data_IF_490988028777
#
_entry.id   IF_490988028777
#
_cell.length_a   1.000
_cell.length_b   1.000
_cell.length_c   1.000
_cell.angle_alpha   90.00
_cell.angle_beta   90.00
_cell.angle_gamma   90.00
#
_symmetry.space_group_name_H-M   'P 1'
#
loop_
_entity.id
_entity.type
_entity.pdbx_description
1 polymer ?
#
# COMPACT_ATOMS: atom_id res chain seq x y z
N UNK A 1 -36.00 62.71 -5.94
CA UNK A 1 -36.73 62.57 -7.25
C UNK A 1 -36.19 61.07 -7.05
N UNK A 2 -37.34 60.45 -7.22
CA UNK A 2 -37.41 58.28 -6.86
C UNK A 2 -38.27 58.56 -8.55
N UNK A 3 -37.56 57.06 -8.83
CA UNK A 3 -38.63 57.00 -9.81
C UNK A 3 -37.92 54.74 -9.80
N UNK A 4 -38.85 54.64 -8.88
CA UNK A 4 -40.28 53.84 -9.54
C UNK A 4 -39.54 52.48 -10.74
N UNK A 5 -39.89 51.20 -9.63
CA UNK A 5 -39.53 49.95 -10.40
C UNK A 5 -41.12 49.29 -11.10
N UNK A 6 -41.20 48.91 -11.98
CA UNK A 6 -42.09 47.92 -12.41
C UNK A 6 -41.65 46.38 -12.11
N UNK A 7 -42.85 45.87 -11.72
CA UNK A 7 -42.83 44.24 -11.00
C UNK A 7 -42.78 43.15 -12.50
N UNK A 8 -43.07 42.18 -11.25
CA UNK A 8 -42.88 40.85 -12.17
C UNK A 8 -43.65 40.01 -12.54
N UNK A 9 -43.59 39.81 -13.80
CA UNK A 9 -44.79 38.90 -14.38
C UNK A 9 -44.50 37.77 -14.01
N UNK A 10 -45.59 36.81 -14.01
CA UNK A 10 -45.98 35.77 -13.43
C UNK A 10 -46.42 34.64 -14.49
N UNK A 11 -45.23 34.15 -14.85
CA UNK A 11 -45.49 32.73 -16.08
C UNK A 11 -45.96 31.68 -15.60
N UNK A 12 -46.85 31.53 -15.33
CA UNK A 12 -47.43 29.50 -15.39
C UNK A 12 -47.51 29.19 -16.72
N UNK A 13 -46.73 28.36 -16.79
CA UNK A 13 -46.47 26.99 -17.89
C UNK A 13 -47.69 25.67 -16.91
N UNK A 14 -48.90 26.16 -17.80
CA UNK A 14 -49.45 24.81 -18.30
C UNK A 14 -48.21 23.54 -18.24
N UNK A 15 -49.25 22.35 -16.94
CA UNK A 15 -48.94 20.72 -17.22
C UNK A 15 -49.84 20.55 -18.57
N UNK A 16 -49.54 19.98 -19.51
CA UNK A 16 -50.04 19.01 -20.15
C UNK A 16 -49.44 17.78 -20.19
N UNK A 17 -50.70 16.94 -19.39
CA UNK A 17 -50.32 15.69 -19.88
C UNK A 17 -50.26 15.18 -20.91
N UNK A 18 -49.38 14.32 -21.25
CA UNK A 18 -49.15 12.89 -22.74
C UNK A 18 -49.05 11.71 -22.12
N UNK A 19 -50.35 11.00 -22.17
CA UNK A 19 -50.36 9.39 -21.88
C UNK A 19 -49.91 9.15 -23.53
N UNK A 20 -48.83 8.52 -22.71
CA UNK A 20 -48.02 7.35 -23.78
C UNK A 20 -47.89 5.57 -23.30
N UNK A 21 -49.18 5.16 -23.75
CA UNK A 21 -49.14 3.86 -24.03
C UNK A 21 -47.44 3.32 -24.71
N UNK A 22 -46.72 3.08 -24.07
CA UNK A 22 -46.07 1.93 -24.92
C UNK A 22 -46.13 0.05 -24.27
N UNK A 23 -46.60 -0.33 -25.30
CA UNK A 23 -46.56 -2.08 -24.86
C UNK A 23 -45.33 -2.29 -24.93
N UNK A 24 -45.66 -3.51 -23.81
CA UNK A 24 -44.18 -4.57 -23.54
C UNK A 24 -44.22 -5.64 -24.59
N UNK A 25 -43.08 -6.20 -25.43
CA UNK A 25 -43.57 -7.34 -26.40
C UNK A 25 -43.37 -8.49 -25.33
N UNK A 26 -43.94 -9.92 -25.79
CA UNK A 26 -43.31 -10.98 -24.35
C UNK A 26 -41.85 -11.48 -24.95
N UNK A 27 -41.30 -12.06 -23.96
CA UNK A 27 -40.14 -12.70 -24.05
C UNK A 27 -40.55 -14.06 -23.67
N UNK A 28 -40.99 -15.33 -24.40
CA UNK A 28 -41.03 -16.77 -24.07
C UNK A 28 -38.89 -16.82 -23.57
N UNK A 29 -39.42 -17.79 -22.53
CA UNK A 29 -38.04 -18.31 -22.05
C UNK A 29 -37.30 -19.39 -22.82
N UNK A 30 -36.51 -20.55 -22.25
CA UNK A 30 -36.55 -21.60 -22.30
C UNK A 30 -36.10 -22.02 -20.83
N UNK A 31 -37.18 -22.97 -19.91
CA UNK A 31 -36.94 -23.71 -18.71
C UNK A 31 -35.46 -24.37 -19.02
N UNK A 32 -34.82 -24.14 -17.57
CA UNK A 32 -33.78 -25.12 -17.19
C UNK A 32 -34.36 -25.73 -15.39
N UNK A 33 -34.74 -27.08 -16.19
CA UNK A 33 -34.47 -27.90 -14.40
C UNK A 33 -34.38 -27.67 -12.78
N UNK A 34 -35.24 -27.73 -12.32
CA UNK A 34 -35.38 -27.92 -10.95
C UNK A 34 -35.28 -29.15 -10.66
N UNK A 35 -33.73 -29.42 -10.01
CA UNK A 35 -33.44 -30.66 -9.37
C UNK A 35 -32.25 -29.91 -7.75
N UNK A 36 -32.68 -29.88 -6.80
CA UNK A 36 -33.08 -30.69 -5.63
C UNK A 36 -32.34 -31.35 -4.67
N UNK A 37 -31.75 -30.62 -4.02
CA UNK A 37 -31.38 -31.31 -2.66
C UNK A 37 -31.64 -30.56 -1.80
N UNK A 38 -32.33 -30.64 -1.11
CA UNK A 38 -32.37 -30.24 0.48
C UNK A 38 -31.52 -30.88 1.48
N UNK A 39 -30.70 -30.27 2.60
CA UNK A 39 -30.28 -30.65 3.36
C UNK A 39 -29.81 -29.86 5.22
N UNK A 40 -30.75 -29.48 5.36
CA UNK A 40 -31.11 -28.89 6.77
C UNK A 40 -29.95 -29.94 7.89
N UNK A 41 -28.48 -29.61 8.19
CA UNK A 41 -28.48 -30.56 9.53
C UNK A 41 -27.39 -29.29 10.63
N UNK A 42 -28.41 -28.98 11.92
CA UNK A 42 -28.62 -28.58 13.31
C UNK A 42 -27.79 -29.74 13.38
N UNK A 43 -26.31 -29.68 14.17
CA UNK A 43 -26.11 -30.11 15.40
C UNK A 43 -24.69 -29.33 15.58
N UNK A 44 -24.35 -29.01 16.97
CA UNK A 44 -24.85 -29.26 18.18
C UNK A 44 -23.71 -30.14 18.46
N UNK A 45 -22.86 -29.47 19.55
CA UNK A 45 -21.88 -29.61 20.62
C UNK A 45 -20.63 -30.81 20.67
N UNK A 46 -19.46 -30.41 21.28
CA UNK A 46 -18.76 -30.62 22.18
C UNK A 46 -17.21 -30.90 21.83
N UNK A 47 -16.43 -29.92 21.98
CA UNK A 47 -15.36 -30.92 22.64
C UNK A 47 -13.89 -32.19 21.98
N UNK A 48 -12.87 -31.55 22.35
CA UNK A 48 -11.84 -32.97 22.81
C UNK A 48 -10.37 -32.26 21.44
N UNK A 49 -9.40 -32.13 21.78
CA UNK A 49 -8.02 -32.23 21.64
C UNK A 49 -7.56 -32.55 19.98
N UNK A 50 -6.42 -32.23 19.51
CA UNK A 50 -4.82 -32.87 19.08
C UNK A 50 -4.61 -31.37 19.30
N UNK A 51 -3.22 -30.47 19.77
CA UNK A 51 -1.95 -31.46 19.82
C UNK A 51 -1.42 -32.12 18.54
N UNK A 52 -0.95 -30.44 17.83
CA UNK A 52 0.77 -30.70 17.10
C UNK A 52 1.26 -29.02 16.78
N UNK A 53 2.58 -29.14 16.58
CA UNK A 53 3.30 -28.36 15.77
C UNK A 53 2.92 -26.89 15.64
N UNK A 54 3.86 -26.20 16.66
CA UNK A 54 5.03 -25.33 15.82
C UNK A 54 6.42 -25.70 17.41
N UNK A 55 7.22 -26.29 16.80
CA UNK A 55 8.46 -25.09 16.30
C UNK A 55 9.10 -24.56 17.13
N UNK A 56 9.92 -25.06 18.46
CA UNK A 56 10.46 -24.36 18.83
C UNK A 56 11.89 -24.59 18.89
N UNK A 57 12.76 -23.90 17.89
CA UNK A 57 14.10 -24.36 17.35
C UNK A 57 15.21 -24.60 18.82
N UNK A 58 15.85 -25.62 18.97
CA UNK A 58 16.77 -25.78 19.69
C UNK A 58 18.51 -24.90 19.33
N UNK A 59 18.75 -24.29 20.37
CA UNK A 59 20.37 -24.07 20.22
C UNK A 59 21.25 -24.79 20.80
N UNK A 60 22.40 -25.22 20.87
CA UNK A 60 22.97 -26.10 20.92
C UNK A 60 23.61 -26.81 21.83
N UNK A 61 24.13 -27.96 22.37
CA UNK A 61 24.59 -28.41 23.49
C UNK A 61 26.16 -28.15 23.22
N UNK A 62 26.79 -27.15 24.06
CA UNK A 62 28.51 -27.05 24.36
C UNK A 62 28.99 -28.66 24.73
N UNK A 63 29.36 -28.92 24.10
CA UNK A 63 30.36 -29.72 24.34
C UNK A 63 31.47 -29.01 25.56
N UNK A 64 31.17 -29.96 26.96
CA UNK A 64 32.33 -29.85 28.08
C UNK A 64 32.28 -31.09 28.31
N UNK A 65 33.41 -31.45 27.39
CA UNK A 65 34.38 -32.56 27.70
C UNK A 65 34.59 -32.47 29.16
N UNK A 66 34.62 -33.14 30.32
CA UNK A 66 35.17 -33.26 31.35
C UNK A 66 35.59 -34.57 31.58
N UNK A 67 36.77 -34.83 31.19
CA UNK A 67 37.25 -36.31 31.36
C UNK A 67 36.24 -37.09 32.39
N UNK A 68 36.40 -38.22 32.16
CA UNK A 68 35.80 -39.71 33.28
C UNK A 68 37.44 -39.87 34.00
N UNK A 69 37.53 -39.03 34.86
CA UNK A 69 38.63 -39.48 35.54
C UNK A 69 38.48 -40.49 36.79
N UNK A 70 37.96 -42.07 36.23
CA UNK A 70 37.71 -43.02 36.93
C UNK A 70 38.91 -42.49 38.28
N UNK A 71 38.69 -41.77 38.98
CA UNK A 71 39.56 -41.54 40.56
C UNK A 71 39.65 -42.35 41.22
N UNK A 72 40.01 -44.17 41.35
CA UNK A 72 40.26 -45.10 41.88
C UNK A 72 41.11 -44.81 42.94
N UNK A 73 40.63 -44.93 44.68
CA UNK A 73 41.27 -44.49 45.55
C UNK A 73 42.22 -45.49 46.03
N UNK A 74 42.85 -46.39 45.48
CA UNK A 74 43.52 -47.43 45.39
C UNK A 74 45.23 -47.41 44.72
N UNK A 75 45.30 -45.90 44.69
CA UNK A 75 46.81 -46.03 43.95
C UNK A 75 48.03 -45.61 45.32
N UNK A 76 47.79 -46.39 46.18
CA UNK A 76 48.50 -46.01 47.18
C UNK A 76 50.08 -46.16 46.42
N UNK A 77 50.73 -45.04 46.17
CA UNK A 77 52.19 -44.61 45.66
C UNK A 77 52.91 -45.48 46.34
N UNK A 78 53.54 -46.79 46.26
CA UNK A 78 54.65 -47.57 47.01
C UNK A 78 55.77 -46.82 46.44
N UNK A 79 56.40 -45.87 47.04
CA UNK A 79 57.31 -45.20 46.84
C UNK A 79 58.40 -46.67 47.85
N UNK A 80 58.83 -47.55 47.09
CA UNK A 80 60.10 -48.46 46.59
C UNK A 80 61.42 -47.12 46.52
N UNK A 81 61.44 -46.65 47.87
CA UNK A 81 63.25 -46.58 48.48
C UNK A 81 63.82 -47.90 48.81
N UNK A 82 64.72 -48.71 47.99
CA UNK A 82 65.43 -49.19 48.37
C UNK A 82 66.17 -49.17 49.57
N UNK A 83 66.13 -49.21 50.81
CA UNK A 83 67.51 -49.32 51.48
C UNK A 83 67.89 -50.91 51.64
N UNK A 84 69.23 -51.06 52.00
CA UNK A 84 70.14 -52.33 51.37
C UNK A 84 69.79 -53.18 52.68
N UNK A 85 68.81 -53.32 53.11
CA UNK A 85 68.43 -54.21 54.43
C UNK A 85 67.12 -54.46 54.30
N UNK A 86 66.59 -55.92 53.93
CA UNK A 86 65.08 -56.21 53.25
C UNK A 86 64.12 -56.22 54.42
N UNK A 87 63.54 -55.30 54.50
CA UNK A 87 62.00 -54.82 55.88
C UNK A 87 60.85 -53.80 55.48
N UNK A 88 60.30 -54.66 54.69
CA UNK A 88 59.06 -53.72 54.45
C UNK A 88 57.93 -54.01 55.51
N UNK A 89 58.14 -53.27 56.60
CA UNK A 89 56.66 -53.17 57.60
C UNK A 89 55.43 -52.57 56.90
N UNK A 90 54.16 -53.15 56.11
CA UNK A 90 52.57 -52.43 56.07
C UNK A 90 52.80 -52.17 57.80
N UNK A 91 53.10 -50.46 57.62
CA UNK A 91 52.70 -49.54 58.76
C UNK A 91 51.23 -49.34 58.07
N UNK A 92 49.68 -50.05 58.83
CA UNK A 92 48.54 -49.72 58.96
C UNK A 92 48.30 -48.05 59.33
N UNK A 93 48.38 -47.48 58.22
CA UNK A 93 48.13 -46.06 58.65
C UNK A 93 46.63 -45.60 59.45
N UNK A 94 46.90 -44.73 60.69
CA UNK A 94 45.80 -44.89 61.58
C UNK A 94 44.76 -44.14 60.56
N UNK A 95 43.35 -44.59 60.83
CA UNK A 95 42.13 -44.61 59.97
C UNK A 95 41.91 -42.65 61.05
N UNK A 96 42.74 -41.53 60.22
CA UNK A 96 42.55 -40.54 61.24
C UNK A 96 41.21 -40.00 61.68
N UNK A 97 41.07 -39.97 63.17
CA UNK A 97 39.96 -39.11 63.58
C UNK A 97 39.06 -38.09 62.94
N UNK A 98 39.83 -37.12 61.92
CA UNK A 98 39.24 -36.54 61.01
C UNK A 98 37.82 -37.46 60.22
N UNK A 99 38.19 -38.95 59.87
CA UNK A 99 36.90 -39.72 59.07
C UNK A 99 35.90 -39.93 59.74
N UNK A 100 36.01 -39.85 61.19
CA UNK A 100 34.60 -40.29 62.32
C UNK A 100 33.75 -39.21 62.41
N UNK A 101 34.84 -38.06 62.76
CA UNK A 101 33.73 -36.55 62.79
C UNK A 101 33.23 -36.32 61.65
N UNK A 102 33.82 -36.12 60.63
CA UNK A 102 33.02 -36.21 58.85
C UNK A 102 31.75 -37.07 59.12
N UNK A 103 31.56 -38.56 59.28
CA UNK A 103 30.72 -39.63 59.07
C UNK A 103 29.86 -38.86 60.27
N UNK A 104 29.71 -38.52 61.48
CA UNK A 104 29.02 -37.90 62.44
C UNK A 104 28.30 -36.73 62.05
N UNK A 105 28.88 -35.88 61.47
CA UNK A 105 28.53 -34.80 60.68
C UNK A 105 27.67 -34.81 59.41
N UNK A 106 27.69 -35.97 58.71
CA UNK A 106 26.79 -36.51 57.87
C UNK A 106 25.47 -37.19 58.09
N UNK A 107 25.56 -38.06 59.52
CA UNK A 107 24.87 -38.46 59.63
C UNK A 107 23.83 -37.57 60.49
N UNK A 108 24.50 -36.57 61.27
CA UNK A 108 23.60 -35.34 61.86
C UNK A 108 22.62 -34.61 60.83
N UNK A 109 23.56 -34.01 60.00
CA UNK A 109 22.38 -33.33 58.34
C UNK A 109 21.46 -33.91 57.78
N UNK A 110 22.26 -35.53 57.57
CA UNK A 110 21.00 -36.27 57.21
C UNK A 110 19.62 -36.42 58.10
N UNK A 111 20.05 -36.94 59.44
CA UNK A 111 18.85 -36.96 60.46
C UNK A 111 18.14 -35.24 60.64
N UNK A 112 19.02 -34.45 60.64
CA UNK A 112 18.04 -33.25 60.15
C UNK A 112 17.23 -33.04 59.04
N UNK A 113 17.49 -33.43 58.23
CA UNK A 113 16.84 -33.40 56.57
C UNK A 113 15.86 -34.51 56.54
N UNK A 114 15.78 -35.09 57.17
CA UNK A 114 14.48 -36.37 57.14
C UNK A 114 14.04 -35.58 58.44
N UNK A 115 14.01 -35.44 59.52
CA UNK A 115 13.26 -34.25 60.86
C UNK A 115 12.24 -33.19 59.45
N UNK A 116 13.00 -32.50 58.89
CA UNK A 116 12.54 -31.52 57.93
C UNK A 116 11.31 -32.23 57.11
N UNK A 117 11.31 -33.23 56.77
CA UNK A 117 10.79 -33.85 55.13
C UNK A 117 9.62 -34.61 56.12
N UNK A 118 10.14 -35.69 57.22
CA UNK A 118 8.25 -35.66 58.04
C UNK A 118 7.69 -34.52 58.78
N UNK A 119 7.83 -33.63 59.15
CA UNK A 119 7.35 -32.31 59.58
C UNK A 119 6.49 -31.84 58.44
N UNK A 120 7.20 -31.58 57.34
CA UNK A 120 6.26 -31.37 56.42
C UNK A 120 5.29 -32.23 55.76
N UNK A 121 5.91 -33.67 55.68
CA UNK A 121 4.74 -34.43 55.81
C UNK A 121 3.32 -34.33 56.84
N UNK A 122 3.54 -33.86 57.56
CA UNK A 122 3.00 -33.72 58.84
C UNK A 122 1.89 -32.44 58.18
N UNK A 123 2.55 -31.58 58.00
CA UNK A 123 2.33 -30.24 57.77
C UNK A 123 0.97 -30.09 56.32
N UNK A 124 1.52 -31.39 55.48
CA UNK A 124 0.79 -31.56 54.66
C UNK A 124 -0.43 -32.60 54.89
N UNK A 125 -0.43 -33.49 55.52
CA UNK A 125 -1.63 -34.06 55.74
C UNK A 125 -3.10 -33.50 57.12
N UNK A 126 -1.75 -32.52 57.94
CA UNK A 126 -3.20 -31.33 58.20
C UNK A 126 -3.99 -30.42 57.75
N UNK A 127 -3.04 -29.85 56.58
CA UNK A 127 -3.53 -29.18 55.72
C UNK A 127 -4.46 -29.51 54.82
N UNK A 128 -4.43 -30.94 54.12
CA UNK A 128 -5.37 -32.06 53.24
C UNK A 128 -6.62 -31.87 53.85
N UNK A 129 -6.76 -32.93 55.34
CA UNK A 129 -7.17 -32.97 55.97
C UNK A 129 -8.46 -32.09 56.73
N UNK A 130 -8.05 -30.78 56.76
CA UNK A 130 -9.04 -29.63 57.35
C UNK A 130 -9.62 -29.03 55.89
N UNK A 131 -8.59 -29.03 54.31
CA UNK A 131 -9.50 -28.99 52.92
C UNK A 131 -10.61 -30.21 53.19
N UNK A 132 -10.18 -31.36 52.98
CA UNK A 132 -11.59 -32.16 52.54
C UNK A 132 -12.57 -31.84 53.55
N UNK A 133 -12.35 -31.46 55.13
CA UNK A 133 -13.31 -30.74 56.18
C UNK A 133 -14.11 -29.90 55.30
N UNK A 134 -13.22 -28.45 55.10
CA UNK A 134 -14.02 -27.75 54.91
C UNK A 134 -14.74 -27.65 53.58
N UNK A 135 -14.31 -28.22 52.64
CA UNK A 135 -14.74 -28.49 51.56
C UNK A 135 -16.22 -29.26 51.50
N UNK A 136 -16.09 -30.36 52.48
CA UNK A 136 -17.34 -30.76 52.61
C UNK A 136 -18.25 -30.29 53.27
N UNK A 137 -17.80 -29.52 54.60
CA UNK A 137 -18.61 -28.20 54.85
C UNK A 137 -19.65 -27.25 54.06
N UNK A 138 -19.10 -26.92 53.00
CA UNK A 138 -18.84 -26.38 52.22
C UNK A 138 -20.40 -26.84 51.36
N UNK A 139 -19.75 -27.75 50.46
CA UNK A 139 -20.79 -28.71 49.96
C UNK A 139 -22.27 -28.88 50.65
N UNK A 140 -21.92 -29.18 51.79
CA UNK A 140 -23.30 -29.15 53.00
C UNK A 140 -24.27 -27.56 53.12
N UNK A 141 -23.25 -27.32 53.81
CA UNK A 141 -23.68 -26.08 54.10
C UNK A 141 -24.53 -24.62 52.28
N UNK A 142 -23.90 -24.71 51.37
CA UNK A 142 -24.41 -23.93 50.50
C UNK A 142 -25.44 -24.34 50.05
N UNK A 143 -26.22 -25.75 49.98
CA UNK A 143 -27.98 -25.70 49.50
C UNK A 143 -28.53 -25.09 50.83
N UNK A 144 -28.21 -25.69 52.05
CA UNK A 144 -28.58 -25.41 53.24
C UNK A 144 -28.90 -23.81 53.23
N UNK A 145 -27.72 -23.24 53.22
CA UNK A 145 -27.68 -21.58 52.80
C UNK A 145 -28.75 -20.85 51.87
N UNK A 146 -28.97 -21.75 50.80
CA UNK A 146 -29.83 -21.10 49.71
C UNK A 146 -31.16 -21.27 49.74
N UNK A 147 -31.83 -22.40 50.20
CA UNK A 147 -33.09 -22.60 51.29
C UNK A 147 -33.61 -22.44 52.26
N UNK A 148 -32.84 -21.88 53.16
CA UNK A 148 -33.18 -21.52 54.54
C UNK A 148 -33.68 -20.20 54.55
N UNK A 149 -34.14 -19.61 55.77
CA UNK A 149 -34.72 -18.58 55.73
C UNK A 149 -33.69 -16.87 55.82
N UNK A 150 -32.10 -17.50 56.11
CA UNK A 150 -31.71 -16.66 55.59
C UNK A 150 -31.46 -16.74 53.75
N UNK A 151 -31.57 -17.24 53.34
CA UNK A 151 -31.57 -17.43 51.79
C UNK A 151 -32.83 -16.59 50.93
N UNK A 152 -33.61 -16.60 51.99
CA UNK A 152 -35.13 -15.83 51.83
C UNK A 152 -34.24 -14.18 51.54
N UNK A 153 -33.84 -13.97 52.62
CA UNK A 153 -33.46 -12.49 53.29
C UNK A 153 -32.23 -12.10 52.25
N UNK A 154 -31.78 -13.15 51.86
CA UNK A 154 -30.52 -12.60 50.88
C UNK A 154 -31.34 -12.28 49.43
N UNK A 155 -31.93 -13.28 49.30
CA UNK A 155 -32.64 -12.90 47.94
C UNK A 155 -33.73 -11.62 48.16
N UNK A 156 -34.23 -10.54 49.21
CA UNK A 156 -34.71 -9.32 49.13
C UNK A 156 -34.08 -8.13 48.58
N UNK A 157 -32.27 -8.77 48.69
CA UNK A 157 -31.74 -7.14 48.17
C UNK A 157 -31.12 -7.96 47.17
N UNK A 158 -30.77 -7.27 45.78
CA UNK A 158 -30.45 -7.41 44.47
C UNK A 158 -28.49 -7.53 44.44
N UNK A 159 -27.95 -6.91 44.97
CA UNK A 159 -26.70 -6.53 45.45
C UNK A 159 -26.35 -7.43 46.13
N UNK A 160 -26.99 -8.25 47.18
CA UNK A 160 -26.20 -9.10 47.98
C UNK A 160 -26.77 -10.40 47.06
N UNK A 161 -27.71 -11.02 46.38
CA UNK A 161 -27.76 -11.86 45.27
C UNK A 161 -26.84 -11.76 44.42
N UNK A 162 -26.23 -10.59 43.61
CA UNK A 162 -25.35 -10.86 43.06
C UNK A 162 -23.74 -10.94 43.86
N UNK A 163 -23.79 -10.64 44.70
CA UNK A 163 -22.22 -10.97 45.31
C UNK A 163 -22.11 -12.42 46.21
N UNK A 164 -23.53 -12.88 46.05
CA UNK A 164 -23.67 -14.12 46.68
C UNK A 164 -23.65 -15.49 45.11
N UNK A 165 -24.36 -15.03 44.27
CA UNK A 165 -23.97 -15.34 42.89
C UNK A 165 -22.81 -15.64 42.64
N UNK A 166 -21.89 -14.51 42.49
CA UNK A 166 -19.78 -14.39 42.82
C UNK A 166 -19.73 -15.27 43.62
N UNK A 167 -19.73 -15.49 44.66
CA UNK A 167 -19.58 -16.36 45.58
C UNK A 167 -19.48 -18.09 44.80
N UNK A 168 -20.64 -18.17 44.82
CA UNK A 168 -20.99 -19.59 43.89
C UNK A 168 -20.09 -20.07 42.76
N UNK A 169 -20.35 -18.90 41.53
CA UNK A 169 -19.23 -19.05 40.49
C UNK A 169 -17.96 -19.48 40.71
N UNK A 170 -17.27 -19.03 41.85
CA UNK A 170 -15.66 -18.78 41.84
C UNK A 170 -15.91 -20.28 41.81
N UNK A 171 -14.35 -20.69 41.39
CA UNK A 171 -14.16 -22.39 41.07
C UNK A 171 -13.33 -22.65 42.73
N UNK A 172 -13.88 -24.08 42.50
CA UNK A 172 -13.28 -25.30 43.76
C UNK A 172 -13.03 -25.88 43.58
N UNK A 173 -11.99 -26.75 44.35
CA UNK A 173 -11.47 -28.29 44.21
C UNK A 173 -12.45 -28.95 43.76
N UNK A 174 -12.29 -29.72 42.71
CA UNK A 174 -13.21 -30.76 42.35
C UNK A 174 -12.99 -32.07 43.00
N UNK A 175 -13.99 -33.07 42.84
CA UNK A 175 -13.94 -34.45 43.60
C UNK A 175 -12.52 -35.03 43.08
N UNK A 176 -12.44 -34.89 41.94
CA UNK A 176 -11.37 -35.49 41.33
C UNK A 176 -9.74 -35.04 41.58
N UNK A 177 -9.86 -33.38 41.97
CA UNK A 177 -8.41 -33.21 41.79
C UNK A 177 -8.28 -33.53 43.74
N UNK A 178 -9.06 -33.08 45.04
CA UNK A 178 -9.19 -33.64 46.06
C UNK A 178 -8.66 -35.19 46.27
N UNK A 179 -9.16 -36.02 44.96
CA UNK A 179 -8.61 -37.49 45.11
C UNK A 179 -7.44 -37.43 44.49
N UNK A 180 -6.79 -36.26 43.97
CA UNK A 180 -6.02 -36.32 43.24
C UNK A 180 -4.57 -36.01 44.35
N UNK A 181 -5.11 -34.66 44.79
CA UNK A 181 -4.44 -34.55 46.31
C UNK A 181 -4.11 -36.04 47.48
N UNK A 182 -4.79 -36.39 47.69
CA UNK A 182 -5.24 -37.92 48.64
C UNK A 182 -4.02 -38.85 48.07
N UNK A 183 -3.89 -38.91 46.82
CA UNK A 183 -3.18 -40.25 46.17
C UNK A 183 -2.11 -39.85 46.47
N UNK A 184 -1.57 -38.38 46.04
CA UNK A 184 -0.18 -38.09 45.56
C UNK A 184 0.51 -37.78 46.95
N UNK A 185 -0.35 -37.59 48.28
CA UNK A 185 -0.15 -37.82 49.52
C UNK A 185 0.38 -39.15 49.83
N UNK A 186 -0.51 -39.93 49.35
CA UNK A 186 -0.68 -41.86 50.13
C UNK A 186 1.22 -41.95 49.57
N UNK A 187 1.04 -41.79 47.98
CA UNK A 187 2.59 -41.98 47.28
C UNK A 187 3.47 -41.48 48.16
N UNK A 188 3.47 -40.47 48.05
CA UNK A 188 4.91 -39.10 49.29
C UNK A 188 5.35 -39.99 50.67
N UNK A 189 4.10 -40.14 51.18
CA UNK A 189 3.97 -40.51 52.70
C UNK A 189 4.69 -42.19 52.60
N UNK A 190 4.63 -43.13 51.93
CA UNK A 190 5.22 -44.26 52.26
C UNK A 190 6.38 -43.86 51.88
N UNK A 191 6.96 -43.27 50.91
CA UNK A 191 8.51 -43.28 50.88
C UNK A 191 9.13 -42.28 52.37
N UNK A 192 8.56 -41.88 53.04
CA UNK A 192 8.39 -40.93 54.12
C UNK A 192 8.53 -41.92 55.45
N UNK A 193 7.75 -43.34 55.42
CA UNK A 193 7.49 -44.26 56.26
C UNK A 193 9.09 -45.08 55.96
N UNK A 194 9.01 -44.74 54.99
CA UNK A 194 10.68 -45.75 53.99
C UNK A 194 11.77 -45.28 55.15
N UNK A 195 11.78 -44.03 54.74
CA UNK A 195 12.71 -43.02 55.92
C UNK A 195 13.20 -43.74 57.50
N UNK A 196 12.21 -43.76 58.14
CA UNK A 196 11.51 -44.24 59.47
C UNK A 196 12.08 -45.47 59.52
N UNK A 197 12.29 -46.25 58.95
CA UNK A 197 12.81 -47.66 58.98
C UNK A 197 13.74 -48.16 58.08
N UNK A 198 14.70 -47.09 57.82
CA UNK A 198 16.08 -47.34 56.82
C UNK A 198 16.62 -46.13 56.99
N UNK A 199 17.35 -45.79 58.30
CA UNK A 199 18.48 -44.88 58.42
C UNK A 199 19.69 -44.62 57.39
N UNK A 200 20.21 -45.54 56.67
CA UNK A 200 20.70 -45.51 55.66
C UNK A 200 20.12 -44.46 54.41
N UNK A 201 18.74 -44.61 54.27
CA UNK A 201 17.85 -44.24 53.15
C UNK A 201 18.11 -42.22 53.10
N UNK A 202 18.85 -41.92 52.04
CA UNK A 202 18.81 -40.66 51.68
C UNK A 202 18.01 -40.50 50.90
N UNK A 203 16.69 -39.15 51.54
CA UNK A 203 15.53 -38.69 50.00
C UNK A 203 16.10 -37.92 49.16
N UNK A 204 15.99 -38.30 47.50
CA UNK A 204 16.23 -37.23 46.58
C UNK A 204 15.73 -35.65 46.93
N UNK A 205 16.77 -34.73 46.65
CA UNK A 205 16.11 -33.03 46.63
C UNK A 205 14.33 -33.36 45.79
N UNK A 206 14.55 -33.67 44.82
CA UNK A 206 13.05 -34.10 43.92
C UNK A 206 11.99 -34.31 44.94
N UNK A 207 12.01 -35.36 46.13
CA UNK A 207 11.20 -35.77 46.42
C UNK A 207 10.70 -34.59 47.67
N UNK A 208 11.38 -34.12 48.46
CA UNK A 208 11.49 -32.32 49.62
C UNK A 208 10.69 -31.51 48.54
N UNK A 209 11.40 -31.58 47.34
CA UNK A 209 10.49 -30.18 46.48
C UNK A 209 9.33 -30.84 46.64
N UNK A 210 8.95 -32.36 45.97
CA UNK A 210 7.60 -32.73 45.51
C UNK A 210 6.39 -32.62 46.94
N UNK A 211 7.14 -32.76 47.84
CA UNK A 211 6.24 -32.20 49.37
C UNK A 211 5.64 -30.92 49.63
N UNK A 212 7.18 -30.33 49.15
CA UNK A 212 6.70 -28.69 49.20
C UNK A 212 5.38 -28.37 48.65
N UNK A 213 5.92 -28.82 47.22
CA UNK A 213 4.70 -28.32 45.86
C UNK A 213 3.41 -28.90 46.48
N UNK A 214 3.18 -30.06 46.40
CA UNK A 214 2.03 -30.75 46.94
C UNK A 214 0.83 -29.41 48.41
N UNK A 215 2.59 -29.43 49.16
CA UNK A 215 1.70 -28.59 50.61
C UNK A 215 1.19 -27.11 49.45
N UNK A 216 1.43 -26.43 49.14
CA UNK A 216 1.67 -25.09 48.54
C UNK A 216 0.48 -25.05 47.70
N UNK A 217 0.21 -25.69 46.88
CA UNK A 217 -1.04 -26.53 46.18
C UNK A 217 -2.52 -26.62 47.00
N UNK A 218 -2.24 -27.48 48.34
CA UNK A 218 -3.38 -28.12 49.25
C UNK A 218 -3.66 -26.87 50.20
N UNK A 219 -2.52 -25.61 50.20
CA UNK A 219 -2.98 -24.74 51.35
C UNK A 219 -3.40 -23.67 50.57
N UNK A 220 -3.12 -23.38 49.22
CA UNK A 220 -3.71 -22.46 48.32
C UNK A 220 -5.58 -23.01 48.28
N UNK A 221 -5.70 -23.88 47.89
CA UNK A 221 -7.05 -25.33 47.88
C UNK A 221 -7.75 -24.31 48.94
N UNK A 222 -6.82 -24.71 50.27
CA UNK A 222 -7.88 -24.79 51.69
C UNK A 222 -8.25 -23.25 51.43
N UNK A 223 -7.24 -22.42 51.49
CA UNK A 223 -7.77 -20.70 51.22
C UNK A 223 -8.56 -20.38 50.91
N UNK A 224 -8.61 -20.98 49.44
CA UNK A 224 -10.10 -20.98 48.87
C UNK A 224 -11.45 -21.34 49.08
N UNK A 225 -11.08 -22.31 49.47
CA UNK A 225 -12.54 -22.78 50.17
C UNK A 225 -13.27 -22.00 51.94
N UNK A 226 -11.86 -21.42 52.27
CA UNK A 226 -12.76 -20.61 53.76
C UNK A 226 -12.42 -19.69 53.11
N UNK A 227 -12.12 -18.77 52.11
CA UNK A 227 -12.26 -17.51 51.62
C UNK A 227 -13.63 -17.57 51.36
N UNK A 228 -14.16 -18.44 50.38
CA UNK A 228 -15.72 -18.53 50.23
C UNK A 228 -16.84 -18.48 51.31
N UNK A 229 -16.04 -19.38 52.44
CA UNK A 229 -17.27 -19.68 53.02
C UNK A 229 -17.10 -18.25 54.31
N UNK A 230 -16.37 -17.84 54.20
CA UNK A 230 -16.06 -16.39 54.99
C UNK A 230 -16.58 -15.39 53.90
N UNK A 231 -17.17 -15.57 53.36
CA UNK A 231 -17.66 -14.40 52.21
C UNK A 231 -18.91 -14.65 52.20
N UNK A 232 -19.51 -15.86 52.23
CA UNK A 232 -20.96 -16.51 52.27
C UNK A 232 -21.70 -16.20 53.63
N UNK A 233 -20.66 -16.37 54.44
CA UNK A 233 -21.12 -15.89 55.98
C UNK A 233 -21.29 -14.67 56.08
N UNK A 234 -20.00 -13.45 56.11
CA UNK A 234 -20.32 -12.16 55.49
C UNK A 234 -21.52 -11.57 54.66
N UNK A 235 -21.92 -12.26 54.00
CA UNK A 235 -23.24 -11.84 53.47
C UNK A 235 -24.32 -11.96 54.02
N UNK A 236 -24.58 -13.43 54.81
CA UNK A 236 -25.39 -13.52 55.41
C UNK A 236 -25.60 -12.47 56.88
N UNK A 237 -24.54 -12.62 57.30
CA UNK A 237 -24.59 -11.03 58.44
C UNK A 237 -25.44 -9.63 57.54
N UNK A 238 -25.02 -9.39 56.58
CA UNK A 238 -25.72 -8.61 56.15
C UNK A 238 -27.22 -8.76 55.99
N UNK A 239 -27.41 -9.45 55.51
CA UNK A 239 -29.04 -10.03 55.35
C UNK A 239 -29.33 -10.58 56.59
N UNK A 240 -29.13 -10.22 57.68
CA UNK A 240 -30.10 -10.52 58.68
C UNK A 240 -31.11 -9.27 59.22
N UNK A 241 -30.59 -8.31 58.36
CA UNK A 241 -31.65 -6.78 59.18
C UNK A 241 -32.64 -7.41 57.82
N UNK A 242 -32.89 -7.65 56.77
CA UNK A 242 -33.70 -7.54 56.03
C UNK A 242 -34.75 -8.46 56.03
N UNK A 243 -35.82 -7.87 55.67
CA UNK A 243 -36.83 -8.56 56.03
C UNK A 243 -37.06 -10.32 54.53
N UNK A 244 -37.91 -11.54 54.96
CA UNK A 244 -37.42 -12.66 54.11
C UNK A 244 -38.33 -12.50 52.79
N UNK A 245 -37.78 -12.67 51.62
CA UNK A 245 -38.54 -12.56 50.41
C UNK A 245 -39.40 -13.92 50.39
N UNK A 246 -40.80 -13.69 49.46
CA UNK A 246 -41.22 -15.34 48.96
C UNK A 246 -40.56 -15.70 48.08
N UNK A 247 -39.20 -15.69 47.30
CA UNK A 247 -38.42 -16.54 46.41
C UNK A 247 -37.52 -16.60 47.08
N UNK A 248 -36.69 -18.33 46.47
CA UNK A 248 -36.17 -18.46 47.42
C UNK A 248 -34.59 -18.00 46.84
N UNK A 249 -33.52 -17.96 47.35
CA UNK A 249 -32.27 -17.49 47.01
C UNK A 249 -31.76 -17.97 45.35
N UNK A 250 -32.09 -19.58 45.50
CA UNK A 250 -32.09 -20.32 44.05
C UNK A 250 -32.47 -19.16 42.52
N UNK A 251 -34.00 -19.35 43.18
CA UNK A 251 -34.95 -18.45 42.15
C UNK A 251 -34.08 -16.77 41.37
N UNK A 252 -33.76 -16.24 43.03
CA UNK A 252 -33.16 -15.19 42.65
C UNK A 252 -32.06 -14.92 42.12
N UNK A 253 -30.81 -15.79 41.98
CA UNK A 253 -29.61 -16.08 41.83
C UNK A 253 -29.82 -16.43 39.96
N UNK A 254 -30.99 -17.53 39.36
CA UNK A 254 -30.83 -17.58 38.84
C UNK A 254 -31.79 -16.54 37.62
N UNK A 255 -33.24 -15.77 38.33
CA UNK A 255 -33.24 -14.40 37.08
C UNK A 255 -32.36 -13.28 37.51
N UNK A 256 -31.34 -13.43 38.27
CA UNK A 256 -30.33 -12.30 38.06
C UNK A 256 -29.72 -13.11 37.24
N UNK A 257 -28.95 -14.25 36.94
CA UNK A 257 -28.02 -14.78 35.70
C UNK A 257 -29.02 -14.40 34.09
N UNK A 258 -29.95 -15.20 34.33
CA UNK A 258 -31.12 -14.54 33.13
C UNK A 258 -30.67 -13.18 32.46
N UNK A 259 -30.91 -12.23 33.51
CA UNK A 259 -31.03 -10.63 33.24
C UNK A 259 -29.98 -10.16 33.53
N UNK A 260 -28.90 -10.94 33.52
CA UNK A 260 -27.48 -10.16 32.86
C UNK A 260 -27.04 -11.25 31.74
N UNK A 261 -27.56 -12.27 31.41
CA UNK A 261 -27.18 -12.99 29.74
C UNK A 261 -28.33 -11.97 28.93
N UNK A 262 -29.47 -11.82 29.39
CA UNK A 262 -29.98 -10.85 28.44
C UNK A 262 -29.82 -8.95 28.24
N UNK A 263 -28.98 -8.61 28.86
CA UNK A 263 -28.43 -7.41 29.12
C UNK A 263 -27.25 -7.50 28.23
N UNK A 264 -26.42 -8.94 28.24
CA UNK A 264 -25.53 -8.98 27.67
C UNK A 264 -25.21 -9.74 25.97
N UNK A 265 -26.53 -10.02 25.67
CA UNK A 265 -27.39 -10.42 24.60
C UNK A 265 -27.60 -8.63 23.51
N UNK A 266 -27.78 -7.45 24.48
CA UNK A 266 -28.42 -6.71 23.89
C UNK A 266 -27.32 -5.58 23.79
N UNK A 267 -26.40 -5.71 24.65
CA UNK A 267 -25.17 -4.73 24.37
C UNK A 267 -24.16 -5.55 23.40
N UNK A 268 -24.46 -6.56 23.04
CA UNK A 268 -23.26 -7.63 21.71
C UNK A 268 -24.77 -6.93 20.57
N UNK A 269 -25.57 -7.07 20.17
CA UNK A 269 -26.44 -6.61 19.37
C UNK A 269 -26.22 -5.39 19.25
N UNK A 270 -26.28 -4.26 20.36
CA UNK A 270 -26.32 -2.78 19.88
C UNK A 270 -24.47 -2.65 18.94
N UNK A 271 -23.56 -3.55 19.70
CA UNK A 271 -22.79 -3.38 19.02
C UNK A 271 -22.48 -3.93 17.67
N UNK A 272 -23.06 -4.83 17.36
CA UNK A 272 -22.77 -5.42 15.77
C UNK A 272 -23.64 -4.47 15.21
N UNK A 273 -24.85 -3.85 15.52
CA UNK A 273 -25.70 -2.74 14.49
C UNK A 273 -24.88 -1.35 14.57
N UNK A 274 -24.03 -0.89 15.44
CA UNK A 274 -23.35 0.33 15.38
C UNK A 274 -22.12 -0.26 14.34
N UNK A 275 -21.36 -1.45 14.83
CA UNK A 275 -20.50 -2.16 13.47
C UNK A 275 -21.08 -2.28 11.62
N UNK A 276 -22.11 -2.49 11.97
CA UNK A 276 -22.98 -3.03 10.40
C UNK A 276 -22.98 -1.52 10.03
N UNK A 277 -23.79 -0.67 10.76
CA UNK A 277 -23.75 1.14 10.19
C UNK A 277 -22.58 1.56 9.89
N UNK A 278 -21.53 1.20 10.57
CA UNK A 278 -19.77 1.89 10.25
C UNK A 278 -19.69 1.23 9.22
N UNK A 279 -19.88 0.20 8.42
CA UNK A 279 -19.68 -0.45 7.42
C UNK A 279 -20.23 -0.38 6.33
N UNK A 280 -21.58 0.05 6.69
CA UNK A 280 -22.47 0.76 5.35
C UNK A 280 -21.85 1.58 4.87
N UNK A 281 -21.44 2.63 5.92
CA UNK A 281 -21.07 4.53 5.78
C UNK A 281 -19.84 4.21 4.97
N UNK A 282 -18.90 3.34 5.48
CA UNK A 282 -17.35 2.70 4.45
C UNK A 282 -17.71 2.48 3.42
N UNK A 283 -18.79 2.28 3.19
CA UNK A 283 -18.82 1.08 1.92
C UNK A 283 -19.39 1.99 0.85
N UNK A 284 -20.35 3.10 1.21
CA UNK A 284 -20.94 4.32 0.73
C UNK A 284 -20.02 5.52 0.26
N UNK A 285 -18.91 5.79 1.10
CA UNK A 285 -18.03 6.62 1.10
C UNK A 285 -17.07 6.17 0.17
N UNK A 286 -16.27 4.94 -0.12
CA UNK A 286 -15.90 4.65 -1.08
C UNK A 286 -16.55 4.40 -2.61
N UNK A 287 -17.95 4.05 -2.47
CA UNK A 287 -18.63 4.11 -3.75
C UNK A 287 -18.80 5.56 -4.27
N UNK A 288 -19.04 6.74 -3.41
CA UNK A 288 -19.34 7.89 -3.70
C UNK A 288 -17.70 8.36 -4.11
N UNK A 289 -16.35 8.46 -3.51
CA UNK A 289 -15.01 8.59 -4.18
C UNK A 289 -14.61 7.90 -5.41
N UNK A 290 -15.16 6.65 -5.60
CA UNK A 290 -15.04 5.79 -6.89
C UNK A 290 -15.83 6.76 -8.38
N UNK A 291 -16.71 6.69 -7.60
CA UNK A 291 -17.99 7.89 -9.17
C UNK A 291 -17.28 8.90 -9.02
N UNK A 292 -16.54 9.99 -8.03
CA UNK A 292 -16.25 11.24 -8.19
C UNK A 292 -14.84 10.75 -9.35
N UNK A 293 -13.50 9.62 -9.01
CA UNK A 293 -12.44 9.31 -9.68
C UNK A 293 -13.07 9.09 -11.32
N UNK A 294 -13.94 8.60 -11.43
CA UNK A 294 -14.46 7.85 -12.82
C UNK A 294 -15.14 9.03 -13.50
N UNK A 295 -15.87 10.01 -12.94
CA UNK A 295 -16.45 10.99 -13.78
C UNK A 295 -15.20 12.08 -13.86
N UNK A 296 -13.92 12.40 -13.08
CA UNK A 296 -12.59 13.56 -13.73
C UNK A 296 -11.91 12.25 -14.77
N UNK A 297 -11.90 11.18 -14.81
CA UNK A 297 -11.51 10.40 -15.81
C UNK A 297 -12.04 10.67 -16.82
N UNK A 298 -13.48 10.42 -17.05
CA UNK A 298 -14.07 10.97 -18.34
C UNK A 298 -14.18 12.28 -18.79
N UNK A 299 -14.25 13.06 -17.27
CA UNK A 299 -13.79 14.77 -17.99
C UNK A 299 -12.51 14.80 -18.71
N UNK A 300 -10.96 14.17 -18.32
CA UNK A 300 -10.13 14.38 -18.79
C UNK A 300 -9.76 13.42 -20.50
N UNK A 301 -11.02 12.57 -20.27
CA UNK A 301 -10.73 11.99 -21.79
C UNK A 301 -11.40 12.85 -22.77
N UNK A 302 -12.66 13.45 -22.70
CA UNK A 302 -13.45 14.44 -23.10
C UNK A 302 -12.46 15.71 -23.60
N UNK A 303 -11.83 15.96 -22.75
CA UNK A 303 -10.66 17.07 -22.82
C UNK A 303 -9.96 16.84 -24.11
N UNK A 304 -9.16 15.93 -23.73
CA UNK A 304 -8.02 15.10 -24.53
C UNK A 304 -9.02 14.55 -25.96
N UNK A 305 -9.63 14.65 -26.11
CA UNK A 305 -10.69 14.52 -27.63
C UNK A 305 -10.49 15.57 -28.09
N UNK A 306 -11.52 16.34 -27.47
CA UNK A 306 -11.40 18.22 -28.30
C UNK A 306 -10.35 18.50 -28.19
N UNK A 307 -9.58 18.77 -28.07
CA UNK A 307 -7.77 19.00 -28.03
C UNK A 307 -7.18 18.81 -29.34
N UNK A 308 -7.25 17.38 -29.56
CA UNK A 308 -6.89 16.37 -30.80
C UNK A 308 -7.53 16.72 -32.04
N UNK A 309 -9.32 16.97 -31.76
CA UNK A 309 -10.02 17.09 -33.05
C UNK A 309 -9.72 18.84 -33.41
N UNK A 310 -9.18 19.71 -32.48
CA UNK A 310 -8.73 21.34 -32.23
C UNK A 310 -7.34 21.06 -33.41
N UNK A 311 -6.49 19.80 -33.03
CA UNK A 311 -5.17 19.87 -33.58
C UNK A 311 -5.49 19.64 -35.02
N UNK A 312 -6.21 18.30 -35.45
CA UNK A 312 -6.45 17.60 -36.58
C UNK A 312 -7.48 19.25 -37.34
N UNK A 313 -7.96 19.86 -36.92
CA UNK A 313 -8.83 20.88 -37.65
C UNK A 313 -7.74 21.48 -38.09
N UNK A 314 -6.98 22.54 -37.41
CA UNK A 314 -5.52 23.11 -37.38
C UNK A 314 -4.60 23.26 -38.66
N UNK A 315 -4.36 21.52 -38.65
CA UNK A 315 -3.63 20.86 -39.50
C UNK A 315 -4.43 20.92 -41.05
N UNK A 316 -5.35 20.30 -40.67
CA UNK A 316 -6.35 20.13 -42.28
C UNK A 316 -6.25 21.80 -42.50
N UNK A 317 -6.71 22.84 -41.83
CA UNK A 317 -6.63 24.40 -42.53
C UNK A 317 -5.87 24.37 -42.78
N UNK A 318 -4.65 24.21 -41.90
CA UNK A 318 -2.45 25.16 -42.69
C UNK A 318 -2.38 24.12 -44.01
N UNK A 319 -3.30 22.90 -44.11
CA UNK A 319 -2.66 22.18 -45.56
C UNK A 319 -3.48 22.71 -46.53
N UNK A 320 -4.97 23.09 -46.62
CA UNK A 320 -5.50 23.64 -47.28
C UNK A 320 -5.35 25.10 -47.71
N UNK A 321 -4.80 26.13 -47.19
CA UNK A 321 -4.20 26.86 -47.17
C UNK A 321 -3.16 27.40 -47.76
N UNK A 322 -1.91 26.22 -47.55
CA UNK A 322 -0.98 25.93 -48.44
C UNK A 322 -1.03 25.69 -49.77
N UNK A 323 -1.75 24.44 -50.09
CA UNK A 323 -2.28 23.88 -51.39
C UNK A 323 -2.83 25.20 -52.31
N UNK A 324 -3.54 26.22 -51.35
CA UNK A 324 -4.01 27.16 -52.07
C UNK A 324 -3.24 27.95 -52.90
N UNK A 325 -2.14 28.30 -51.69
CA UNK A 325 -0.98 29.28 -52.23
C UNK A 325 -1.08 28.84 -53.30
N UNK A 326 -0.31 27.27 -53.40
CA UNK A 326 0.99 26.66 -54.43
C UNK A 326 -0.22 27.02 -55.33
N UNK A 327 -1.47 26.67 -55.86
CA UNK A 327 -2.08 26.51 -56.92
C UNK A 327 -2.48 28.02 -57.53
N UNK A 328 -2.41 29.33 -56.33
CA UNK A 328 -2.28 30.44 -57.19
C UNK A 328 -1.03 30.57 -57.18
N UNK A 329 0.60 30.70 -57.31
CA UNK A 329 1.57 30.80 -57.66
C UNK A 329 1.56 29.70 -59.07
N UNK A 330 0.80 28.60 -59.01
CA UNK A 330 1.08 27.98 -60.75
C UNK A 330 0.05 28.90 -61.81
N UNK A 331 -0.82 29.25 -61.17
CA UNK A 331 -1.53 29.87 -61.75
C UNK A 331 -1.16 31.08 -62.32
N UNK A 332 -0.18 32.26 -61.48
CA UNK A 332 0.51 33.01 -61.73
C UNK A 332 1.43 33.03 -62.86
N UNK A 333 2.37 31.63 -62.70
CA UNK A 333 3.80 31.64 -63.43
C UNK A 333 3.16 31.31 -64.83
N UNK A 334 1.92 30.30 -65.28
CA UNK A 334 0.92 30.04 -66.39
C UNK A 334 0.89 31.38 -66.97
N UNK A 335 0.44 32.14 -66.45
CA UNK A 335 -0.34 33.09 -67.18
C UNK A 335 1.26 34.39 -67.34
N UNK A 336 2.48 34.22 -66.66
CA UNK A 336 3.69 35.33 -67.07
C UNK A 336 3.81 34.15 -67.93
N UNK A 337 4.19 32.65 -68.24
CA UNK A 337 4.92 31.82 -69.05
C UNK A 337 4.15 32.18 -70.46
N UNK A 338 2.59 32.50 -70.60
CA UNK A 338 1.70 33.04 -71.54
C UNK A 338 2.11 34.30 -72.28
N UNK A 339 2.17 34.96 -71.27
CA UNK A 339 2.58 36.27 -71.74
C UNK A 339 3.87 36.56 -72.19
N UNK A 340 5.00 35.83 -71.63
CA UNK A 340 6.64 35.91 -72.35
C UNK A 340 6.93 35.21 -73.89
N UNK A 341 5.61 34.19 -73.73
CA UNK A 341 5.74 33.18 -74.97
C UNK A 341 4.91 34.28 -75.99
N UNK A 342 4.30 34.88 -75.92
CA UNK A 342 3.29 35.77 -77.12
C UNK A 342 4.71 36.85 -77.06
N UNK A 343 5.32 37.39 -75.99
CA UNK A 343 6.37 38.93 -76.23
C UNK A 343 7.51 38.41 -76.87
N UNK A 344 7.66 37.09 -76.92
CA UNK A 344 8.91 36.64 -77.39
C UNK A 344 9.27 37.07 -78.34
N UNK A 345 9.01 37.16 -79.57
CA UNK A 345 9.27 38.31 -80.59
C UNK A 345 10.06 39.35 -80.42
N UNK A 346 9.58 40.46 -79.24
CA UNK A 346 10.07 41.16 -79.15
C UNK A 346 11.17 41.45 -78.21
N UNK A 347 11.09 40.31 -77.22
CA UNK A 347 12.51 39.88 -76.44
C UNK A 347 13.15 39.63 -76.85
N UNK A 348 13.40 38.44 -78.17
CA UNK A 348 14.74 38.10 -79.05
C UNK A 348 15.12 39.21 -79.74
N UNK A 349 14.17 40.31 -80.35
CA UNK A 349 14.91 41.36 -81.13
C UNK A 349 15.40 42.45 -80.56
N UNK A 350 14.83 42.89 -79.28
CA UNK A 350 14.74 44.12 -78.43
C UNK A 350 16.29 43.86 -77.10
N UNK A 351 16.01 42.67 -76.72
CA UNK A 351 16.77 42.29 -76.06
C UNK A 351 18.04 41.60 -76.03
N UNK A 352 18.04 41.22 -77.77
CA UNK A 352 19.66 41.00 -78.03
C UNK A 352 20.97 41.42 -77.30
N UNK A 353 21.44 42.30 -77.16
CA UNK A 353 22.30 43.25 -76.20
C UNK A 353 22.30 42.35 -74.74
N UNK A 354 21.45 41.77 -74.19
CA UNK A 354 21.91 41.15 -72.85
C UNK A 354 21.09 39.62 -72.95
N UNK A 355 20.82 39.32 -73.90
CA UNK A 355 20.35 37.79 -74.17
C UNK A 355 21.47 37.00 -74.48
N UNK A 356 22.17 37.73 -75.94
CA UNK A 356 23.34 37.21 -76.39
C UNK A 356 24.43 37.00 -75.83
N UNK A 357 25.07 35.63 -75.94
CA UNK A 357 26.63 35.63 -75.22
C UNK A 357 27.62 36.38 -75.64
N UNK A 358 28.47 36.46 -74.59
CA UNK A 358 29.52 37.76 -74.84
C UNK A 358 30.54 37.34 -73.43
N UNK A 359 31.72 38.06 -73.34
CA UNK A 359 32.64 38.26 -72.03
C UNK A 359 32.53 39.70 -71.07
N UNK A 360 31.58 40.11 -71.48
CA UNK A 360 31.30 41.76 -70.98
C UNK A 360 29.97 41.47 -70.02
N UNK A 361 30.69 42.09 -68.69
CA UNK A 361 29.27 42.55 -68.16
C UNK A 361 28.69 43.82 -67.46
N UNK A 362 27.75 44.15 -66.82
CA UNK A 362 27.10 45.92 -66.53
C UNK A 362 28.24 45.81 -65.62
N UNK A 363 28.15 46.86 -65.48
CA UNK A 363 28.83 47.44 -64.17
C UNK A 363 28.97 48.49 -63.70
N UNK A 364 29.30 49.84 -62.72
CA UNK A 364 28.81 50.88 -62.27
C UNK A 364 29.21 51.98 -63.52
N UNK A 365 29.98 51.77 -64.02
CA UNK A 365 30.58 52.73 -64.94
C UNK A 365 30.85 51.86 -66.73
N UNK A 366 29.65 51.36 -66.86
CA UNK A 366 29.65 50.38 -67.96
C UNK A 366 29.86 49.40 -68.21
N UNK A 367 30.13 48.93 -69.50
CA UNK A 367 30.47 47.35 -69.73
C UNK A 367 32.19 46.99 -68.51
N UNK A 368 32.15 45.78 -68.36
CA UNK A 368 33.43 45.43 -68.09
C UNK A 368 33.87 43.73 -67.89
N UNK A 369 35.22 43.91 -69.09
CA UNK A 369 35.46 42.39 -69.28
C UNK A 369 35.27 41.08 -68.09
N UNK A 370 34.36 40.10 -68.10
CA UNK A 370 34.11 39.01 -67.11
C UNK A 370 34.74 37.98 -67.79
N UNK A 371 35.08 36.30 -66.81
CA UNK A 371 35.90 35.54 -66.95
C UNK A 371 34.78 35.06 -67.63
N UNK A 372 33.20 34.96 -67.37
CA UNK A 372 32.50 33.74 -67.67
C UNK A 372 31.57 34.29 -68.90
N UNK A 373 32.35 33.38 -70.17
CA UNK A 373 31.35 33.56 -71.62
C UNK A 373 29.65 33.25 -71.39
N UNK A 374 29.09 34.16 -71.28
CA UNK A 374 27.31 34.01 -71.34
C UNK A 374 27.03 35.35 -71.31
N UNK A 375 25.27 35.21 -71.27
CA UNK A 375 24.38 36.38 -71.45
C UNK A 375 24.45 37.16 -70.22
N UNK A 376 23.90 38.07 -70.29
CA UNK A 376 23.76 39.11 -69.27
C UNK A 376 23.09 38.55 -68.24
N UNK A 377 23.96 38.66 -67.17
CA UNK A 377 23.40 38.80 -65.52
C UNK A 377 22.32 39.56 -64.98
N UNK A 378 21.32 38.93 -64.71
CA UNK A 378 19.85 39.59 -64.30
C UNK A 378 20.45 40.22 -62.39
N UNK A 379 21.53 39.85 -61.57
CA UNK A 379 21.37 40.04 -60.35
C UNK A 379 22.73 41.73 -61.15
N UNK A 380 23.41 41.57 -62.30
CA UNK A 380 24.30 42.30 -62.65
C UNK A 380 23.53 43.17 -63.26
N UNK A 381 22.37 43.27 -64.03
CA UNK A 381 21.44 44.25 -64.46
C UNK A 381 20.65 45.28 -63.48
N UNK A 382 20.24 44.10 -62.34
CA UNK A 382 19.77 45.48 -60.89
C UNK A 382 20.87 45.78 -60.03
N UNK A 383 22.14 45.64 -59.88
CA UNK A 383 23.31 46.07 -59.42
C UNK A 383 23.67 46.93 -59.34
N UNK A 384 23.25 47.45 -60.86
CA UNK A 384 23.75 48.42 -61.41
C UNK A 384 23.07 49.35 -61.86
N UNK A 385 21.68 49.44 -61.51
CA UNK A 385 20.54 50.46 -61.16
C UNK A 385 20.23 50.55 -62.77
N UNK A 386 19.54 49.42 -63.49
CA UNK A 386 19.48 49.30 -64.85
C UNK A 386 17.56 49.08 -64.80
N UNK A 387 17.90 48.59 -63.87
CA UNK A 387 16.03 47.96 -64.22
C UNK A 387 15.43 48.59 -62.90
N UNK A 388 15.66 50.25 -62.73
CA UNK A 388 14.73 50.70 -61.54
C UNK A 388 13.57 51.63 -62.60
N UNK A 389 12.01 51.85 -62.04
CA UNK A 389 11.21 52.69 -62.78
C UNK A 389 11.63 53.85 -62.56
N UNK A 390 12.93 54.48 -63.02
CA UNK A 390 13.57 55.71 -63.46
C UNK A 390 13.77 56.14 -64.38
N UNK A 391 13.52 57.57 -64.86
CA UNK A 391 13.62 58.23 -66.42
C UNK A 391 15.72 57.93 -66.58
N UNK A 392 16.48 58.07 -65.44
CA UNK A 392 17.90 57.95 -65.63
C UNK A 392 18.46 56.55 -65.62
N UNK A 393 17.53 55.48 -64.34
CA UNK A 393 17.77 53.91 -64.69
C UNK A 393 17.77 53.43 -66.28
N UNK A 394 16.51 53.65 -67.28
CA UNK A 394 16.28 53.80 -68.69
C UNK A 394 17.53 54.52 -68.95
N UNK A 395 17.87 55.90 -69.07
CA UNK A 395 18.59 56.60 -69.91
C UNK A 395 20.33 55.59 -69.44
N UNK A 396 20.34 54.79 -68.25
CA UNK A 396 21.55 54.32 -68.23
C UNK A 396 21.95 53.21 -69.12
N UNK A 397 20.34 52.72 -68.95
CA UNK A 397 20.31 51.48 -69.97
C UNK A 397 20.69 51.44 -71.30
N UNK A 398 19.96 52.71 -71.63
CA UNK A 398 20.64 52.85 -72.85
C UNK A 398 21.95 53.70 -72.96
N UNK A 399 22.75 54.13 -72.43
CA UNK A 399 23.98 54.58 -72.34
C UNK A 399 25.13 53.53 -72.19
N UNK A 400 24.30 52.14 -71.61
CA UNK A 400 25.16 51.13 -71.38
C UNK A 400 25.42 50.56 -72.68
N UNK A 401 23.82 50.02 -73.56
CA UNK A 401 23.80 49.05 -74.59
C UNK A 401 24.49 49.88 -75.97
N UNK A 402 24.61 51.17 -76.18
CA UNK A 402 24.81 52.06 -77.18
C UNK A 402 26.44 51.83 -77.13
N UNK A 403 26.46 50.91 -78.59
CA UNK A 403 27.87 51.33 -79.19
C UNK A 403 29.07 51.64 -78.44
N UNK A 404 29.79 50.99 -77.11
CA UNK A 404 31.03 51.34 -76.64
C UNK A 404 31.93 50.17 -77.09
N UNK A 405 33.25 50.77 -77.60
CA UNK A 405 34.36 49.53 -78.33
C UNK A 405 33.95 48.20 -77.43
N UNK A 406 33.44 48.66 -75.80
CA UNK A 406 33.79 47.40 -75.11
C UNK A 406 32.62 46.42 -74.62
N UNK A 407 31.23 46.90 -75.28
CA UNK A 407 30.59 45.86 -75.68
C UNK A 407 30.48 44.98 -76.88
N UNK A 408 30.96 43.27 -76.42
CA UNK A 408 31.06 42.75 -77.42
C UNK A 408 30.16 41.67 -78.40
N UNK A 409 28.50 42.21 -77.37
CA UNK A 409 27.37 41.39 -78.04
C UNK A 409 26.62 42.16 -79.25
N UNK A 410 25.74 41.16 -79.87
CA UNK A 410 25.09 41.60 -81.15
C UNK A 410 23.90 42.27 -80.53
N UNK A 411 24.07 43.57 -81.25
CA UNK A 411 22.90 44.74 -80.48
C UNK A 411 21.47 44.85 -81.10
N UNK A 412 21.16 43.64 -82.32
CA UNK A 412 19.62 43.56 -82.07
C UNK A 412 18.87 44.79 -82.47
N UNK A 413 17.70 44.33 -82.13
CA UNK A 413 16.87 45.82 -82.67
C UNK A 413 16.79 46.86 -81.76
N UNK A 414 18.25 47.14 -80.67
CA UNK A 414 17.88 47.74 -79.67
C UNK A 414 18.82 48.96 -80.14
N UNK A 415 17.90 50.11 -79.89
CA UNK A 415 18.40 51.45 -80.62
C UNK A 415 19.83 51.73 -80.46
N UNK A 416 20.59 52.11 -81.15
CA UNK A 416 22.29 52.93 -81.32
C UNK A 416 22.04 54.20 -80.83
N UNK A 417 22.94 54.99 -80.58
CA UNK A 417 23.76 56.28 -80.38
C UNK A 417 24.08 56.58 -81.80
N UNK A 418 23.49 58.04 -81.75
CA UNK A 418 24.06 58.66 -83.11
C UNK A 418 24.51 60.04 -82.06
N UNK A 419 24.14 60.03 -80.95
CA UNK A 419 24.89 61.95 -80.73
C UNK A 419 23.34 62.75 -80.60
N UNK A 420 23.88 64.13 -79.97
CA UNK A 420 22.58 64.85 -79.74
C UNK A 420 21.83 64.97 -79.09
N UNK A 421 21.11 65.81 -78.32
CA UNK A 421 20.68 66.09 -77.20
C UNK A 421 19.09 65.57 -77.79
N UNK A 422 18.80 65.27 -78.85
CA UNK A 422 17.25 64.78 -79.41
C UNK A 422 16.73 63.22 -79.60
N UNK A 423 18.42 62.86 -79.60
CA UNK A 423 18.71 61.05 -79.85
C UNK A 423 17.43 60.31 -78.86
N UNK A 424 18.03 60.74 -77.12
CA UNK A 424 17.51 60.12 -76.36
C UNK A 424 15.92 59.98 -76.53
N UNK A 425 15.08 61.37 -76.08
CA UNK A 425 13.68 61.42 -76.56
C UNK A 425 13.38 60.91 -77.54
N UNK A 426 13.60 60.47 -78.64
CA UNK A 426 12.82 59.87 -79.88
C UNK A 426 12.93 57.96 -79.51
N UNK A 427 13.99 57.88 -78.93
CA UNK A 427 14.23 56.26 -78.71
C UNK A 427 13.77 55.63 -77.43
N UNK A 428 13.00 56.67 -76.41
CA UNK A 428 12.57 56.48 -74.66
C UNK A 428 11.87 55.30 -75.16
N UNK A 429 11.03 55.16 -75.62
CA UNK A 429 9.73 54.30 -75.61
C UNK A 429 10.48 53.01 -76.24
N UNK A 430 11.27 52.92 -76.69
CA UNK A 430 11.72 51.51 -76.88
C UNK A 430 12.63 51.02 -76.07
N UNK A 431 13.18 52.14 -75.13
CA UNK A 431 14.32 51.58 -73.97
C UNK A 431 13.44 51.39 -72.53
N UNK A 432 12.30 52.28 -72.95
CA UNK A 432 11.31 51.51 -71.77
C UNK A 432 10.65 50.33 -71.95
N UNK A 433 10.10 50.25 -72.94
CA UNK A 433 9.73 48.61 -73.53
C UNK A 433 10.78 48.03 -73.34
N UNK A 434 12.37 47.66 -73.61
CA UNK A 434 13.14 46.87 -73.24
C UNK A 434 13.44 46.59 -71.72
N UNK A 435 12.73 47.80 -70.79
CA UNK A 435 13.26 47.99 -69.55
C UNK A 435 12.13 46.74 -68.72
N UNK A 436 10.59 47.04 -69.17
CA UNK A 436 9.46 46.60 -68.80
C UNK A 436 9.87 45.03 -69.22
N UNK A 437 10.44 44.62 -70.34
CA UNK A 437 10.34 43.11 -70.80
C UNK A 437 11.49 42.72 -69.65
N UNK A 438 12.76 43.35 -69.29
CA UNK A 438 13.56 42.91 -68.39
C UNK A 438 13.34 42.93 -66.94
N UNK A 439 12.23 43.60 -66.42
CA UNK A 439 11.89 43.70 -65.14
C UNK A 439 10.83 42.90 -65.22
N UNK A 440 9.99 42.48 -66.25
CA UNK A 440 8.69 41.89 -66.04
C UNK A 440 9.14 40.22 -66.27
N UNK A 441 9.70 39.97 -67.14
CA UNK A 441 10.10 38.40 -67.27
C UNK A 441 11.57 37.93 -66.88
N UNK A 442 12.21 38.86 -66.53
CA UNK A 442 13.60 38.51 -66.16
C UNK A 442 14.06 37.00 -65.41
N UNK A 443 13.35 37.14 -64.26
CA UNK A 443 13.52 35.64 -63.33
C UNK A 443 12.88 34.49 -64.45
N UNK A 444 12.15 34.52 -65.60
CA UNK A 444 11.38 33.63 -65.83
C UNK A 444 12.63 33.51 -67.39
N UNK A 445 13.20 34.57 -67.90
CA UNK A 445 14.37 34.78 -68.78
C UNK A 445 15.49 34.10 -67.88
N UNK A 446 15.77 34.11 -67.04
CA UNK A 446 17.16 33.24 -66.17
C UNK A 446 17.03 31.66 -66.25
N UNK A 447 15.24 31.47 -65.82
CA UNK A 447 15.32 29.81 -65.92
C UNK A 447 15.01 29.68 -67.51
N UNK A 448 14.61 30.31 -68.53
CA UNK A 448 15.23 30.28 -69.48
C UNK A 448 16.44 30.18 -70.26
N UNK A 449 17.47 30.23 -69.45
CA UNK A 449 18.95 30.29 -69.87
C UNK A 449 19.52 31.50 -70.92
N UNK A 450 18.48 32.75 -71.47
CA UNK A 450 18.51 33.75 -71.90
C UNK A 450 18.98 34.81 -71.30
N UNK A 451 18.91 34.85 -69.81
CA UNK A 451 20.04 35.63 -68.88
C UNK A 451 20.47 34.82 -67.86
N UNK A 452 21.88 34.96 -67.49
CA UNK A 452 22.62 34.74 -66.38
C UNK A 452 21.58 35.14 -65.03
N UNK A 453 22.12 33.88 -64.07
CA UNK A 453 21.12 34.74 -62.91
C UNK A 453 22.11 35.78 -61.89
#
# INVERSE_FOLDING_TARGET
>A
MAEHFPPADDDQHDIKSLDAEKESPPVDGPRAVFAGVAALTVMGIGAFAIRLMLETTSPPSRDASAASASHDPSDETYVERATPDGVVAARKQPVSDTTKVRQEEHLAIRSSSNMRIVLRRDKLFESLDLLLLEHNNWVKYSPEMIGSEMGHQIASDEALVERFAAVLDRDMPTESELNSFRDRYIALSKVVDSLASDASYEPSRDFDEAIGALTEEVETALALVASRREDANAIGRLALSLAPADQTLADAIEQFRQRRIAARIETVADAKRAADAEMVDRITAKEMEQARIRREIDLAVLDSQTAELAETQAKLKRMAEAEGAERQRRARLAVLESEFNRDLGQITSLLKPFISHGRTQPGSRGWRSDATYGPVSLSKLRSAGLLEDTVESRQNLYYLTTGNRYNDREHGAFPRYVGGAGDWQRKHPTIERAQDLLQKYGELMVDKNMLAP
#
